data_IF_982677538133
#
_entry.id   IF_982677538133
#
_cell.length_a   1.000
_cell.length_b   1.000
_cell.length_c   1.000
_cell.angle_alpha   90.00
_cell.angle_beta   90.00
_cell.angle_gamma   90.00
#
_symmetry.space_group_name_H-M   'P 1'
#
loop_
_entity.id
_entity.type
_entity.pdbx_description
1 polymer ?
#
# COMPACT_ATOMS: atom_id res chain seq x y z
N UNK A 1 -1.96 9.10 -20.00
CA UNK A 1 -2.94 7.62 -20.18
C UNK A 1 -2.18 6.81 -18.83
N UNK A 2 -2.01 7.50 -17.34
CA UNK A 2 -1.69 7.05 -16.33
C UNK A 2 -2.25 7.63 -15.11
N UNK A 3 -2.96 8.92 -14.95
CA UNK A 3 -3.27 9.29 -14.09
C UNK A 3 -4.28 8.53 -13.15
N UNK A 4 -5.09 7.51 -13.70
CA UNK A 4 -6.42 6.98 -13.37
C UNK A 4 -5.76 5.87 -12.52
N UNK A 5 -4.39 5.29 -13.34
CA UNK A 5 -3.77 4.41 -12.52
C UNK A 5 -2.89 4.91 -10.96
N UNK A 6 -2.41 5.83 -11.52
CA UNK A 6 -1.75 6.41 -10.53
C UNK A 6 -2.89 6.68 -9.08
N UNK A 7 -3.72 7.50 -9.03
CA UNK A 7 -4.85 7.38 -8.58
C UNK A 7 -5.67 6.17 -7.99
N UNK A 8 -5.59 5.26 -8.29
CA UNK A 8 -6.08 3.74 -8.12
C UNK A 8 -4.61 3.19 -7.10
N UNK A 9 -3.50 3.71 -7.35
CA UNK A 9 -2.19 2.98 -6.63
C UNK A 9 -2.08 3.64 -5.47
N UNK A 10 -2.15 5.06 -5.48
CA UNK A 10 -2.01 6.34 -3.79
C UNK A 10 -3.50 5.64 -3.41
N UNK A 11 -4.50 5.30 -3.83
CA UNK A 11 -5.59 5.50 -2.97
C UNK A 11 -5.95 4.04 -2.08
N UNK A 12 -4.99 2.83 -2.53
CA UNK A 12 -4.43 1.52 -2.41
C UNK A 12 -3.75 1.84 -1.15
N UNK A 13 -2.67 2.66 -1.63
CA UNK A 13 -1.37 2.34 -0.87
C UNK A 13 -2.15 2.99 1.03
N UNK A 14 -3.06 4.34 0.64
CA UNK A 14 -3.43 5.13 1.96
C UNK A 14 -4.48 3.95 2.60
N UNK A 15 -5.24 2.95 1.42
CA UNK A 15 -5.93 1.94 2.28
C UNK A 15 -5.45 0.59 2.78
N UNK A 16 -4.34 0.64 2.56
CA UNK A 16 -3.53 -0.69 3.33
C UNK A 16 -2.82 0.29 4.30
N UNK A 17 -2.53 1.55 4.41
CA UNK A 17 -1.46 2.23 5.36
C UNK A 17 -2.25 2.21 6.49
N UNK A 18 -3.73 2.86 6.46
CA UNK A 18 -4.85 2.54 7.25
C UNK A 18 -4.89 1.63 7.97
N UNK A 19 -5.17 0.64 7.39
CA UNK A 19 -5.34 -0.72 8.01
C UNK A 19 -4.23 -1.28 8.67
N UNK A 20 -2.73 -1.04 8.11
CA UNK A 20 -1.79 -1.31 9.64
C UNK A 20 -1.78 -0.33 10.72
N UNK A 21 -2.20 0.74 10.67
CA UNK A 21 -1.95 0.90 12.06
C UNK A 21 -3.21 0.70 12.74
N UNK A 22 -4.74 0.46 12.35
CA UNK A 22 -5.64 0.08 12.90
C UNK A 22 -5.38 -1.19 13.43
N UNK A 23 -4.84 -2.03 13.05
CA UNK A 23 -4.98 -3.83 13.31
C UNK A 23 -3.95 -3.32 14.82
N UNK A 24 -4.69 -4.33 15.12
CA UNK A 24 -4.23 -5.00 16.73
C UNK A 24 -3.68 -6.26 16.23
N UNK A 25 -3.51 -6.66 15.62
CA UNK A 25 -3.28 -8.33 15.34
C UNK A 25 -1.71 -8.20 14.22
N UNK A 26 -0.60 -8.31 15.79
CA UNK A 26 0.53 -8.65 14.63
C UNK A 26 0.88 -9.24 13.33
N UNK A 27 -0.30 -10.28 13.28
CA UNK A 27 0.37 -11.23 11.98
C UNK A 27 -0.57 -10.58 10.58
N UNK A 28 -1.75 -9.44 10.96
CA UNK A 28 -2.37 -8.77 10.07
C UNK A 28 -1.57 -8.02 9.47
N UNK A 29 -0.78 -7.13 10.79
CA UNK A 29 -0.38 -5.69 10.49
C UNK A 29 1.19 -6.52 9.87
N UNK A 30 1.53 -7.86 9.84
CA UNK A 30 2.87 -8.15 9.37
C UNK A 30 2.24 -7.83 7.39
N UNK A 31 1.02 -8.49 7.53
CA UNK A 31 0.45 -9.53 6.02
C UNK A 31 0.35 -7.64 5.09
N UNK A 32 -0.12 -6.47 5.58
CA UNK A 32 -0.37 -4.84 5.25
C UNK A 32 0.97 -4.79 5.25
N UNK A 33 2.25 -4.68 5.78
CA UNK A 33 3.05 -4.28 5.44
C UNK A 33 3.64 -5.19 4.52
N UNK A 34 3.96 -6.35 4.30
CA UNK A 34 4.44 -6.81 3.18
C UNK A 34 3.89 -6.55 1.83
N UNK A 35 2.56 -6.35 1.86
CA UNK A 35 1.75 -5.93 0.77
C UNK A 35 2.10 -4.55 0.38
N UNK A 36 2.33 -4.15 1.47
CA UNK A 36 2.61 -1.86 1.69
C UNK A 36 3.88 -1.81 0.88
N UNK A 37 5.05 -2.21 0.94
CA UNK A 37 6.07 -2.35 0.46
C UNK A 37 6.51 -2.08 -0.92
N UNK A 38 5.62 -3.70 -1.94
CA UNK A 38 5.86 -3.91 -3.14
C UNK A 38 5.15 -2.47 -3.69
N UNK A 39 3.79 -2.18 -3.21
CA UNK A 39 3.03 -1.38 -3.52
C UNK A 39 3.86 0.31 -3.77
N UNK A 40 4.16 0.25 -2.13
CA UNK A 40 5.45 1.28 -2.86
C UNK A 40 6.15 1.79 -3.46
N UNK A 41 6.97 0.91 -3.90
CA UNK A 41 8.17 0.72 -4.54
C UNK A 41 7.33 0.66 -6.19
N UNK A 42 6.62 0.18 -6.73
CA UNK A 42 5.73 0.17 -7.60
C UNK A 42 4.95 1.37 -7.88
N UNK A 43 4.93 2.42 -7.06
CA UNK A 43 4.20 3.77 -7.28
C UNK A 43 5.07 4.42 -7.32
N UNK A 44 6.39 4.22 -6.96
CA UNK A 44 7.98 5.12 -6.59
C UNK A 44 8.49 4.82 -8.11
N UNK A 45 8.10 3.84 -8.77
CA UNK A 45 8.68 2.85 -10.10
C UNK A 45 10.07 2.98 -9.44
N UNK A 46 10.51 2.27 -8.83
CA UNK A 46 12.44 1.79 -8.81
C UNK A 46 12.33 0.92 -10.16
N UNK A 47 12.63 1.11 -10.91
CA UNK A 47 12.76 0.29 -12.19
C UNK A 47 14.03 -0.59 -12.34
#
# INVERSE_FOLDING_TARGET
MTIIYQLITVGIILLVAWNLFREKRLAEQMAAALVLIPLILRALMIR
#
